data_IF_521286419261
#
_entry.id   IF_521286419261
#
_cell.length_a   1.000
_cell.length_b   1.000
_cell.length_c   1.000
_cell.angle_alpha   90.00
_cell.angle_beta   90.00
_cell.angle_gamma   90.00
#
_symmetry.space_group_name_H-M   'P 1'
#
loop_
_entity.id
_entity.type
_entity.pdbx_description
1 polymer ?
#
# COMPACT_ATOMS: atom_id res chain seq x y z
N UNK A 1 5.91 -6.53 18.42
CA UNK A 1 6.20 -4.56 18.10
C UNK A 1 6.42 -4.17 16.62
N UNK A 2 5.59 -3.47 16.46
CA UNK A 2 5.28 -1.94 15.04
C UNK A 2 6.34 -1.56 14.63
N UNK A 3 6.73 -1.72 13.47
CA UNK A 3 7.53 -0.83 13.05
C UNK A 3 7.39 0.38 12.17
N UNK A 4 7.74 1.44 12.26
CA UNK A 4 7.39 2.81 11.50
C UNK A 4 8.21 2.97 10.53
N UNK A 5 8.66 3.31 9.39
CA UNK A 5 9.12 3.73 8.60
C UNK A 5 8.42 4.91 7.26
N UNK A 6 9.28 6.27 7.75
CA UNK A 6 8.03 7.16 7.20
C UNK A 6 9.44 8.37 6.86
N UNK A 7 8.95 8.55 5.49
CA UNK A 7 9.49 9.84 4.90
C UNK A 7 8.61 10.69 3.62
N UNK A 8 8.64 12.28 4.12
CA UNK A 8 7.78 12.74 3.88
C UNK A 8 6.49 12.23 3.69
N UNK A 9 5.74 12.43 2.84
CA UNK A 9 4.62 11.72 2.93
C UNK A 9 4.12 10.01 2.83
N UNK A 10 5.18 9.30 2.80
CA UNK A 10 5.17 8.34 2.29
C UNK A 10 5.18 7.42 4.01
N UNK A 11 3.98 6.66 3.61
CA UNK A 11 4.73 5.60 5.57
C UNK A 11 4.55 4.41 5.48
N UNK A 12 5.57 3.62 6.26
CA UNK A 12 5.23 1.96 6.29
C UNK A 12 5.23 1.18 7.30
N UNK A 13 4.03 0.84 7.89
CA UNK A 13 3.91 -0.13 9.00
C UNK A 13 4.61 -1.75 8.64
N UNK A 14 5.42 -2.36 9.39
CA UNK A 14 5.78 -3.56 9.63
C UNK A 14 5.10 -4.28 10.71
N UNK A 15 4.81 -5.67 10.07
CA UNK A 15 4.24 -6.49 11.67
C UNK A 15 5.24 -8.07 11.16
N UNK A 16 5.15 -8.97 11.96
CA UNK A 16 5.71 -10.25 11.79
C UNK A 16 4.79 -11.53 12.86
N UNK A 17 4.70 -12.07 12.30
CA UNK A 17 3.58 -13.60 12.52
C UNK A 17 4.18 -14.73 12.01
N UNK A 18 3.67 -15.66 12.75
CA UNK A 18 4.22 -17.28 12.42
C UNK A 18 3.08 -17.60 11.68
N UNK A 19 1.79 -17.15 11.77
CA UNK A 19 0.31 -17.47 11.15
C UNK A 19 0.12 -16.67 10.28
N UNK A 20 0.18 -17.07 8.87
CA UNK A 20 -0.05 -15.78 7.61
C UNK A 20 -1.70 -15.21 7.76
N UNK A 21 -2.69 -15.73 8.22
CA UNK A 21 -3.86 -15.36 8.72
C UNK A 21 -3.95 -14.08 9.48
N UNK A 22 -3.25 -14.63 10.63
CA UNK A 22 -3.21 -13.77 12.00
C UNK A 22 -2.33 -12.55 11.51
N UNK A 23 -1.56 -12.34 10.58
CA UNK A 23 -0.48 -11.67 9.96
C UNK A 23 -1.76 -10.49 9.27
N UNK A 24 -2.36 -10.93 8.46
CA UNK A 24 -3.02 -10.54 7.18
C UNK A 24 -4.10 -9.99 7.78
N UNK A 25 -4.95 -10.23 9.25
CA UNK A 25 -6.06 -9.98 9.85
C UNK A 25 -5.41 -8.15 10.46
N UNK A 26 -3.99 -8.73 11.28
CA UNK A 26 -3.75 -7.82 11.82
C UNK A 26 -3.07 -6.32 10.87
N UNK A 27 -2.43 -6.80 9.56
CA UNK A 27 -2.24 -5.42 8.66
C UNK A 27 -3.51 -5.07 8.50
N UNK A 28 -4.73 -5.73 7.89
CA UNK A 28 -5.79 -4.70 7.73
C UNK A 28 -6.69 -3.94 8.75
N UNK A 29 -6.42 -4.36 9.88
CA UNK A 29 -6.71 -4.05 11.22
C UNK A 29 -6.06 -2.18 10.94
N UNK A 30 -4.68 -2.58 10.77
CA UNK A 30 -3.77 -1.11 11.73
C UNK A 30 -3.70 -0.34 9.85
N UNK A 31 -4.26 -0.58 8.82
CA UNK A 31 -4.39 -0.33 7.36
C UNK A 31 -5.70 0.88 7.55
N UNK A 32 -6.46 -0.07 8.37
CA UNK A 32 -7.87 0.50 8.53
C UNK A 32 -7.50 1.99 10.02
N UNK A 33 -6.97 1.30 10.88
CA UNK A 33 -6.95 2.65 11.73
C UNK A 33 -6.06 3.50 10.92
N UNK A 34 -4.70 3.80 10.32
CA UNK A 34 -4.32 4.61 9.64
C UNK A 34 -5.36 5.33 8.56
N UNK A 35 -6.11 4.61 8.00
CA UNK A 35 -7.19 5.44 6.99
C UNK A 35 -8.35 6.81 8.19
N UNK A 36 -8.66 6.05 9.08
CA UNK A 36 -9.21 6.97 9.91
C UNK A 36 -8.49 8.07 10.76
N UNK A 37 -7.50 7.86 10.69
CA UNK A 37 -6.09 9.31 11.28
C UNK A 37 -5.77 10.10 10.45
N UNK A 38 -6.01 9.80 8.91
CA UNK A 38 -5.60 10.52 7.61
C UNK A 38 -6.93 11.04 7.25
N UNK A 39 -8.40 10.65 7.36
CA UNK A 39 -9.61 11.15 7.26
C UNK A 39 -9.66 12.20 8.15
N UNK A 40 -9.17 11.86 9.27
CA UNK A 40 -9.84 13.15 10.44
C UNK A 40 -8.70 14.44 10.05
N UNK A 41 -7.81 14.22 9.36
CA UNK A 41 -6.55 15.27 8.97
C UNK A 41 -7.23 15.57 8.05
N UNK A 42 -8.48 15.37 7.51
CA UNK A 42 -8.17 15.95 5.78
C UNK A 42 -7.17 15.37 4.76
N UNK A 43 -6.96 14.55 5.15
CA UNK A 43 -5.93 13.93 3.81
C UNK A 43 -6.66 12.63 3.14
N UNK A 44 -6.39 12.68 1.78
CA UNK A 44 -6.72 11.99 0.87
C UNK A 44 -5.71 11.28 0.56
N UNK A 45 -6.86 9.51 0.58
CA UNK A 45 -5.47 8.39 0.55
C UNK A 45 -6.11 7.85 -0.58
N UNK A 46 -4.74 7.42 -1.00
CA UNK A 46 -4.85 7.02 -2.98
C UNK A 46 -5.31 5.42 -2.18
N UNK A 47 -6.33 4.61 -2.49
CA UNK A 47 -6.87 3.36 -2.22
C UNK A 47 -5.55 2.35 -3.76
N UNK A 48 -5.36 2.62 -4.65
CA UNK A 48 -4.64 1.93 -5.27
C UNK A 48 -2.84 1.71 -4.53
N UNK A 49 -2.95 2.66 -3.46
CA UNK A 49 -1.29 2.37 -3.08
C UNK A 49 -1.76 2.38 -1.47
N UNK A 50 -2.87 1.78 -0.80
CA UNK A 50 -3.04 1.98 0.18
C UNK A 50 -3.71 0.77 0.74
N UNK A 51 -2.69 -0.21 1.26
CA UNK A 51 -2.96 -1.75 0.56
C UNK A 51 -2.11 -2.01 2.12
N UNK A 52 -2.49 -3.66 2.46
CA UNK A 52 -2.44 -4.19 3.64
C UNK A 52 -1.22 -5.29 2.31
N UNK A 53 0.51 -5.88 2.63
CA UNK A 53 1.16 -6.62 2.05
C UNK A 53 1.85 -7.69 2.98
N UNK A 54 1.24 -9.08 2.47
CA UNK A 54 2.23 -9.54 3.35
C UNK A 54 3.18 -10.34 2.34
N UNK A 55 4.61 -10.26 2.75
CA UNK A 55 6.11 -10.55 2.30
C UNK A 55 6.44 -11.50 2.78
N UNK A 56 6.49 -12.56 2.11
CA UNK A 56 7.76 -14.35 2.51
C UNK A 56 7.64 -15.25 1.66
N UNK A 57 8.51 -16.09 2.01
CA UNK A 57 8.95 -16.96 0.51
C UNK A 57 7.62 -17.91 0.98
N UNK A 58 7.10 -17.79 1.70
CA UNK A 58 6.03 -18.80 2.37
C UNK A 58 4.26 -19.07 2.18
N UNK A 59 4.56 -17.30 1.29
CA UNK A 59 3.38 -16.46 1.36
C UNK A 59 2.48 -17.16 -0.18
N UNK A 60 1.08 -17.41 0.07
CA UNK A 60 0.55 -17.69 -1.35
C UNK A 60 -0.34 -16.39 -2.27
N UNK A 61 0.11 -15.16 -1.44
CA UNK A 61 0.02 -13.70 -1.69
C UNK A 61 0.65 -13.90 -3.50
N UNK A 62 -0.16 -13.96 -4.72
CA UNK A 62 0.77 -13.23 -5.92
C UNK A 62 0.29 -11.77 -6.16
N UNK A 63 1.36 -11.04 -6.34
CA UNK A 63 1.60 -9.53 -6.23
C UNK A 63 1.82 -8.94 -7.73
N UNK A 64 0.56 -8.59 -8.59
CA UNK A 64 0.91 -8.21 -9.49
C UNK A 64 0.31 -6.58 -9.81
N UNK A 65 1.46 -6.11 -9.90
CA UNK A 65 1.84 -4.25 -9.92
C UNK A 65 1.03 -4.23 -11.39
N UNK A 66 0.01 -3.44 -11.57
CA UNK A 66 -0.57 -2.72 -13.36
C UNK A 66 0.65 -1.61 -13.22
N UNK A 67 1.53 -2.57 -14.43
CA UNK A 67 2.55 -1.69 -14.94
C UNK A 67 1.76 -0.75 -16.28
N UNK A 68 1.30 0.40 -15.76
CA UNK A 68 0.86 1.72 -17.02
C UNK A 68 2.00 1.49 -18.23
N UNK A 69 1.36 1.55 -19.56
CA UNK A 69 2.36 1.91 -20.35
C UNK A 69 2.78 3.47 -20.26
N UNK A 70 4.28 2.99 -20.55
CA UNK A 70 5.15 4.26 -20.11
C UNK A 70 4.84 5.74 -20.74
N UNK A 71 3.70 5.79 -21.68
CA UNK A 71 3.39 6.91 -22.82
C UNK A 71 2.31 7.70 -21.78
N UNK A 72 1.28 6.92 -21.49
CA UNK A 72 0.15 7.18 -20.28
C UNK A 72 0.77 8.03 -18.81
N UNK A 73 1.68 6.92 -18.26
CA UNK A 73 2.41 7.76 -17.47
C UNK A 73 3.03 8.95 -17.24
N UNK A 74 3.51 9.22 -18.83
CA UNK A 74 4.03 10.86 -19.17
C UNK A 74 3.03 11.74 -19.47
N UNK A 75 1.98 11.78 -19.23
CA UNK A 75 0.98 12.71 -19.80
C UNK A 75 0.93 12.82 -21.37
N UNK A 76 1.75 12.07 -22.42
CA UNK A 76 1.97 12.33 -23.86
C UNK A 76 0.53 11.71 -24.42
N UNK A 77 -0.82 12.52 -24.44
CA UNK A 77 -1.45 12.22 -25.42
C UNK A 77 -1.60 13.21 -26.65
N UNK A 78 -1.08 13.16 -27.68
CA UNK A 78 -1.34 12.98 -28.95
C UNK A 78 -0.25 14.08 -29.47
N UNK A 79 0.83 13.77 -30.00
CA UNK A 79 1.23 14.39 -31.37
C UNK A 79 0.24 14.15 -32.46
N UNK A 80 -0.65 15.22 -32.88
CA UNK A 80 -1.64 15.71 -33.58
C UNK A 80 -0.55 16.71 -35.07
N UNK A 81 0.02 16.36 -36.26
CA UNK A 81 0.23 16.50 -37.31
C UNK A 81 -0.48 17.16 -38.00
#
# INVERSE_FOLDING_TARGET
QANLNAYANDQQLYSSDKDLKTLNTRLEYELGIAKCWYERDDMIVNPDKHQAMVIGANSEYEFSFPVKNSMELLGVTGFEL
#
